data_IF_128475959568
#
_entry.id   IF_128475959568
#
_cell.length_a   1.000
_cell.length_b   1.000
_cell.length_c   1.000
_cell.angle_alpha   90.00
_cell.angle_beta   90.00
_cell.angle_gamma   90.00
#
_symmetry.space_group_name_H-M   'P 1'
#
loop_
_entity.id
_entity.type
_entity.pdbx_description
1 polymer ?
#
# COMPACT_ATOMS: atom_id res chain seq x y z
N UNK A 1 3.85 22.57 8.28
CA UNK A 1 5.27 21.53 8.29
C UNK A 1 6.03 20.65 9.29
N UNK A 2 4.97 18.97 8.91
CA UNK A 2 5.30 18.39 10.02
C UNK A 2 6.87 17.78 9.39
N UNK A 3 7.55 17.52 10.66
CA UNK A 3 9.43 16.93 10.35
C UNK A 3 9.20 15.29 10.64
N UNK A 4 9.32 14.35 10.20
CA UNK A 4 9.49 12.79 10.56
C UNK A 4 10.89 13.01 11.58
N UNK A 5 10.25 12.85 12.97
CA UNK A 5 11.30 12.34 14.01
C UNK A 5 11.05 10.85 14.32
N UNK A 6 12.16 10.18 14.20
CA UNK A 6 12.13 8.54 15.16
C UNK A 6 12.31 7.15 13.74
N UNK A 7 12.67 6.48 14.91
CA UNK A 7 13.42 5.33 14.11
C UNK A 7 12.28 4.67 13.28
N UNK A 8 11.64 4.26 13.37
CA UNK A 8 10.49 4.02 12.71
C UNK A 8 9.77 4.54 11.61
N UNK A 9 10.16 5.40 11.77
CA UNK A 9 9.05 6.37 10.36
C UNK A 9 7.99 6.67 10.66
N UNK A 10 6.85 7.13 9.71
CA UNK A 10 5.60 7.84 9.93
C UNK A 10 4.72 7.58 9.04
N UNK A 11 3.92 6.62 8.78
CA UNK A 11 3.26 6.01 7.66
C UNK A 11 1.50 7.17 7.64
N UNK A 12 1.71 7.57 6.42
CA UNK A 12 0.19 8.03 6.18
C UNK A 12 -0.37 7.85 5.50
N UNK A 13 -2.12 7.69 5.86
CA UNK A 13 -3.11 7.05 4.68
C UNK A 13 -3.79 8.16 4.47
N UNK A 14 -3.86 8.65 3.28
CA UNK A 14 -4.49 9.91 3.14
C UNK A 14 -5.95 9.48 2.27
N UNK A 15 -7.20 9.55 3.23
CA UNK A 15 -8.54 8.67 2.86
C UNK A 15 -9.35 9.69 1.69
N UNK A 16 -8.63 11.05 1.31
CA UNK A 16 -9.48 11.85 0.80
C UNK A 16 -10.07 11.68 -0.77
N UNK A 17 -9.49 10.09 -1.42
CA UNK A 17 -10.09 9.91 -2.91
C UNK A 17 -10.31 8.30 -2.45
N UNK A 18 -10.47 7.80 -1.06
CA UNK A 18 -10.76 6.60 -0.56
C UNK A 18 -12.14 5.95 -0.96
N UNK A 19 -12.35 5.23 -1.60
CA UNK A 19 -14.04 4.39 -1.85
C UNK A 19 -14.16 3.17 -0.70
N UNK A 20 -15.21 3.60 0.33
CA UNK A 20 -15.65 3.12 1.30
C UNK A 20 -16.85 1.97 0.26
N UNK A 21 -17.13 0.65 0.66
CA UNK A 21 -18.00 0.38 -0.14
C UNK A 21 -18.45 -1.36 0.85
N UNK A 22 -19.76 -1.74 0.77
CA UNK A 22 -19.78 -3.29 0.82
C UNK A 22 -19.59 -4.02 0.13
N UNK A 23 -19.11 -5.37 0.54
CA UNK A 23 -19.62 -6.56 -0.16
C UNK A 23 -19.75 -8.10 0.83
N UNK A 24 -20.82 -7.86 0.59
CA UNK A 24 -21.67 -9.61 1.36
C UNK A 24 -21.60 -9.58 2.82
N UNK A 25 -22.00 -8.20 3.09
CA UNK A 25 -22.25 -7.59 4.56
C UNK A 25 -20.96 -7.45 5.20
N UNK A 26 -19.74 -7.29 4.62
CA UNK A 26 -18.63 -7.04 4.99
C UNK A 26 -17.81 -5.82 4.12
N UNK A 27 -17.20 -4.71 5.52
CA UNK A 27 -16.88 -3.40 4.77
C UNK A 27 -15.58 -3.58 3.82
N UNK A 28 -15.23 -2.92 2.71
CA UNK A 28 -13.92 -2.93 2.34
C UNK A 28 -13.69 -1.33 1.86
N UNK A 29 -12.25 -1.03 1.92
CA UNK A 29 -11.71 0.29 1.40
C UNK A 29 -10.66 0.21 -0.06
N UNK A 30 -11.07 1.16 -1.29
CA UNK A 30 -9.61 1.31 -2.05
C UNK A 30 -9.38 2.63 -2.43
N UNK A 31 -8.42 2.67 -2.93
CA UNK A 31 -8.43 4.15 -3.48
C UNK A 31 -7.21 4.79 -1.76
N UNK A 32 -6.94 4.21 -0.91
CA UNK A 32 -6.13 5.08 -0.43
C UNK A 32 -4.73 4.82 -0.27
N UNK A 33 -4.19 6.54 -0.38
CA UNK A 33 -3.23 6.71 -0.77
C UNK A 33 -1.85 6.78 0.27
N UNK A 34 -1.12 6.29 0.52
CA UNK A 34 -0.18 5.78 1.78
C UNK A 34 1.38 6.26 1.28
N UNK A 35 1.78 7.22 2.55
CA UNK A 35 3.36 7.80 2.50
C UNK A 35 3.59 7.49 3.46
N UNK A 36 4.78 7.09 3.43
CA UNK A 36 6.31 6.21 4.58
C UNK A 36 7.35 7.40 4.72
N UNK A 37 7.29 8.18 5.86
CA UNK A 37 8.49 8.89 5.77
C UNK A 37 9.47 8.42 6.73
N UNK A 38 10.58 8.91 6.67
CA UNK A 38 11.48 8.75 7.22
C UNK A 38 12.85 9.69 8.04
N UNK A 39 13.18 9.50 8.89
CA UNK A 39 13.88 10.45 8.99
C UNK A 39 14.62 11.63 7.94
N UNK A 40 14.58 12.76 8.72
CA UNK A 40 14.97 14.10 7.91
C UNK A 40 13.73 14.22 6.14
N UNK A 41 12.58 13.97 6.41
CA UNK A 41 11.71 13.90 5.02
C UNK A 41 10.47 14.63 6.39
N UNK A 42 9.46 14.96 5.34
CA UNK A 42 8.89 16.34 5.68
C UNK A 42 7.20 15.99 4.85
N UNK A 43 6.39 16.12 5.62
CA UNK A 43 5.08 16.18 5.18
C UNK A 43 4.34 18.06 5.19
N UNK A 44 3.54 18.30 4.33
CA UNK A 44 2.87 19.66 4.66
C UNK A 44 1.19 18.81 4.33
N UNK A 45 0.74 18.49 5.25
CA UNK A 45 -0.68 18.54 5.55
C UNK A 45 -2.00 19.36 5.18
N UNK A 46 -1.53 20.27 4.78
CA UNK A 46 -2.44 21.35 3.93
C UNK A 46 -2.17 21.02 2.65
N UNK A 47 -0.95 21.11 1.89
CA UNK A 47 -1.12 20.51 0.53
C UNK A 47 -1.14 19.07 0.31
N UNK A 48 -0.87 18.10 0.94
CA UNK A 48 -0.90 16.66 1.13
C UNK A 48 0.09 16.22 0.30
N UNK A 49 1.44 16.75 0.59
CA UNK A 49 2.28 16.70 0.19
C UNK A 49 3.71 16.44 0.51
N UNK A 50 4.37 15.32 0.22
CA UNK A 50 5.93 14.51 0.96
C UNK A 50 7.48 15.05 0.50
N UNK A 51 8.18 15.75 1.04
CA UNK A 51 9.77 16.32 0.79
C UNK A 51 10.58 15.14 1.25
N UNK A 52 11.28 14.51 0.57
CA UNK A 52 12.14 13.38 0.60
C UNK A 52 13.58 14.32 1.31
N UNK A 53 14.52 13.89 2.28
CA UNK A 53 15.35 14.99 2.67
C UNK A 53 16.75 14.43 2.25
N UNK A 54 17.78 14.27 1.59
CA UNK A 54 18.81 13.89 1.36
C UNK A 54 18.88 12.31 0.84
N UNK A 55 17.73 11.66 -0.16
CA UNK A 55 17.13 10.71 -0.40
C UNK A 55 17.43 10.74 -1.88
N UNK A 56 17.81 9.54 -2.26
CA UNK A 56 17.92 9.37 -4.04
C UNK A 56 16.35 8.43 -4.20
N UNK A 57 16.20 8.58 -5.51
CA UNK A 57 14.86 7.91 -6.14
C UNK A 57 15.39 6.43 -6.14
N UNK A 58 14.56 5.44 -6.09
CA UNK A 58 14.77 3.78 -6.09
C UNK A 58 14.54 3.51 -7.66
N UNK A 59 14.14 4.45 -8.45
CA UNK A 59 13.36 4.18 -9.71
C UNK A 59 14.64 3.60 -10.74
N UNK A 60 14.73 2.68 -11.00
CA UNK A 60 15.78 2.15 -11.72
C UNK A 60 16.92 1.51 -10.84
N UNK A 61 17.02 1.52 -9.82
CA UNK A 61 17.58 0.72 -9.08
C UNK A 61 17.01 -0.36 -7.86
N UNK A 62 16.15 -0.32 -8.55
CA UNK A 62 15.19 -1.76 -7.40
C UNK A 62 15.79 -3.15 -7.71
N UNK A 63 15.76 -4.12 -7.13
CA UNK A 63 15.89 -5.25 -6.99
C UNK A 63 14.68 -6.32 -8.04
N UNK A 64 15.02 -6.89 -8.83
CA UNK A 64 14.32 -7.86 -9.49
C UNK A 64 13.85 -8.89 -8.55
N UNK A 65 12.58 -9.14 -8.68
CA UNK A 65 11.95 -10.19 -7.58
C UNK A 65 10.01 -9.65 -7.26
N UNK A 66 9.75 -11.02 -6.83
CA UNK A 66 8.11 -11.19 -6.47
C UNK A 66 8.22 -10.77 -5.09
N UNK A 67 7.78 -10.00 -4.31
CA UNK A 67 7.09 -9.57 -2.37
C UNK A 67 6.41 -10.77 -1.99
N UNK A 68 6.78 -12.11 -1.66
CA UNK A 68 6.16 -12.57 -0.75
C UNK A 68 4.87 -12.46 0.11
N UNK A 69 3.68 -13.02 0.11
CA UNK A 69 2.32 -12.79 0.56
C UNK A 69 2.58 -12.59 2.03
N UNK A 70 1.79 -11.35 2.44
CA UNK A 70 2.25 -11.23 3.89
C UNK A 70 1.15 -12.00 4.62
N UNK A 71 1.47 -12.81 5.12
CA UNK A 71 0.56 -13.48 6.28
C UNK A 71 0.41 -12.75 7.96
N UNK A 72 -1.17 -12.21 8.09
CA UNK A 72 -1.13 -11.23 9.12
C UNK A 72 -0.31 -10.03 9.42
N UNK A 73 -0.38 -9.46 8.18
CA UNK A 73 0.09 -7.71 7.75
C UNK A 73 -0.38 -6.85 8.72
N UNK A 74 -1.84 -7.09 9.68
CA UNK A 74 -1.97 -6.52 10.39
C UNK A 74 -1.36 -6.75 12.48
N UNK A 75 -0.43 -5.98 12.50
CA UNK A 75 0.03 -6.45 13.94
C UNK A 75 -1.11 -6.29 15.31
N UNK A 76 -0.73 -7.33 15.93
CA UNK A 76 -1.56 -7.24 17.00
C UNK A 76 -1.39 -7.39 18.75
N UNK A 77 -1.46 -7.20 19.61
CA UNK A 77 -1.08 -7.23 20.52
C UNK A 77 -1.25 -8.58 21.04
N UNK A 78 -0.31 -9.95 21.26
CA UNK A 78 -0.87 -11.10 21.78
C UNK A 78 -0.53 -11.02 23.43
N UNK A 79 -1.81 -10.68 24.31
CA UNK A 79 -1.73 -11.13 25.59
C UNK A 79 -1.00 -12.35 26.40
N UNK A 80 -1.29 -13.14 25.42
CA UNK A 80 -0.33 -15.15 25.94
C UNK A 80 0.78 -14.93 25.84
N UNK A 81 1.59 -14.15 24.38
CA UNK A 81 2.84 -14.35 24.58
C UNK A 81 3.76 -13.04 25.04
N UNK A 82 2.09 -11.86 25.48
CA UNK A 82 3.31 -10.67 25.90
C UNK A 82 3.77 -9.11 24.76
N UNK A 83 3.45 -9.79 23.69
CA UNK A 83 4.04 -9.58 22.37
C UNK A 83 3.32 -9.05 21.50
N UNK A 84 3.88 -7.94 20.69
CA UNK A 84 2.78 -7.87 19.08
C UNK A 84 3.56 -8.62 18.39
N UNK A 85 2.37 -9.43 17.52
CA UNK A 85 2.49 -10.52 16.55
C UNK A 85 3.07 -9.44 15.22
N UNK A 86 3.99 -10.14 14.22
CA UNK A 86 4.41 -9.57 12.77
C UNK A 86 4.37 -7.97 12.76
N UNK A 87 5.43 -7.17 14.11
CA UNK A 87 5.37 -5.64 13.96
C UNK A 87 5.47 -5.08 12.76
N UNK A 88 5.23 -4.06 12.52
CA UNK A 88 5.05 -3.61 11.10
C UNK A 88 5.00 -4.06 9.88
N UNK A 89 4.49 -5.64 9.65
CA UNK A 89 4.53 -6.49 8.61
C UNK A 89 3.72 -5.53 7.49
N UNK A 90 2.54 -4.95 7.81
CA UNK A 90 2.16 -3.85 6.43
C UNK A 90 3.48 -2.77 5.77
N UNK A 91 3.96 -2.57 6.96
CA UNK A 91 5.27 -1.49 6.41
C UNK A 91 6.03 -2.01 5.84
N UNK A 92 6.65 -3.15 6.26
CA UNK A 92 8.16 -3.63 5.41
C UNK A 92 7.99 -4.05 4.70
N UNK A 93 6.43 -4.88 4.08
CA UNK A 93 5.98 -5.08 2.94
C UNK A 93 5.85 -3.96 1.66
N UNK A 94 5.59 -2.64 2.07
CA UNK A 94 5.24 -2.12 1.49
C UNK A 94 6.47 -1.32 1.24
N UNK A 95 7.49 -1.75 2.14
CA UNK A 95 9.09 -1.07 1.96
C UNK A 95 9.38 -1.80 1.05
N UNK A 96 9.36 -2.73 1.22
CA UNK A 96 10.36 -4.10 -0.05
C UNK A 96 9.82 -3.77 -1.10
N UNK A 97 8.15 -3.92 -1.53
CA UNK A 97 7.91 -3.53 -2.27
C UNK A 97 8.55 -1.95 -3.46
N UNK A 98 8.58 -1.32 -2.55
CA UNK A 98 9.68 0.01 -3.64
C UNK A 98 11.08 -0.24 -3.34
N UNK A 99 11.43 -1.13 -2.84
CA UNK A 99 12.63 -1.88 -3.27
C UNK A 99 12.57 -2.64 -4.59
N UNK A 100 11.58 -3.63 -4.87
CA UNK A 100 11.65 -4.51 -5.76
C UNK A 100 10.98 -3.78 -7.16
N UNK A 101 11.67 -4.19 -8.32
CA UNK A 101 10.78 -4.49 -9.58
C UNK A 101 8.87 -4.85 -9.46
N UNK A 102 8.61 -5.09 -8.74
CA UNK A 102 7.51 -5.62 -8.69
C UNK A 102 6.36 -4.11 -7.85
N UNK A 103 5.18 -4.60 -8.92
CA UNK A 103 4.39 -3.46 -9.02
C UNK A 103 3.04 -3.37 -8.22
N UNK A 104 3.24 -5.03 -7.61
CA UNK A 104 1.96 -5.25 -6.23
C UNK A 104 2.87 -6.07 -5.56
N UNK A 105 2.45 -5.97 -4.18
CA UNK A 105 2.49 -7.11 -2.76
C UNK A 105 0.89 -7.18 -2.52
N UNK A 106 1.13 -7.93 -1.49
CA UNK A 106 -0.28 -8.73 -1.11
C UNK A 106 -0.09 -8.82 0.39
N UNK A 107 -1.07 -9.44 1.01
CA UNK A 107 -1.19 -9.74 2.37
C UNK A 107 -2.68 -10.06 2.92
N UNK A 108 -2.37 -10.58 4.34
CA UNK A 108 -3.83 -11.10 4.76
C UNK A 108 -3.87 -10.84 6.36
N UNK A 109 -4.99 -10.25 6.32
CA UNK A 109 -4.83 -10.00 7.98
C UNK A 109 -5.17 -11.75 8.64
N UNK A 110 -5.60 -11.56 10.49
CA UNK A 110 -5.28 -12.80 11.47
C UNK A 110 -6.73 -13.50 11.18
N UNK A 111 -8.07 -12.46 11.20
CA UNK A 111 -8.99 -13.05 11.18
C UNK A 111 -10.00 -13.89 10.45
N UNK A 112 -10.42 -14.88 10.77
CA UNK A 112 -11.23 -15.66 9.99
C UNK A 112 -12.36 -15.77 9.25
N UNK A 113 -13.15 -15.01 9.79
CA UNK A 113 -14.43 -14.27 9.66
C UNK A 113 -14.46 -13.08 9.27
N UNK A 114 -14.63 -12.45 8.39
CA UNK A 114 -13.86 -12.70 7.29
C UNK A 114 -12.45 -12.57 7.76
N UNK A 115 -11.83 -13.32 6.87
CA UNK A 115 -9.98 -12.68 6.83
C UNK A 115 -10.11 -11.78 5.61
N UNK A 116 -9.54 -10.86 6.18
CA UNK A 116 -9.01 -9.52 5.14
C UNK A 116 -7.75 -9.61 4.40
N UNK A 117 -8.37 -9.48 2.83
CA UNK A 117 -6.74 -9.32 2.22
C UNK A 117 -5.98 -7.79 2.00
N UNK A 118 -5.33 -7.33 1.99
CA UNK A 118 -4.70 -6.22 1.88
C UNK A 118 -3.65 -6.68 0.40
N UNK A 119 -4.02 -5.22 -0.93
CA UNK A 119 -3.41 -5.17 -1.64
C UNK A 119 -2.55 -3.76 -1.50
N UNK A 120 -1.31 -4.21 -2.10
CA UNK A 120 -0.32 -2.99 -1.94
C UNK A 120 0.16 -2.81 -3.31
N UNK A 121 -0.22 -1.53 -4.75
CA UNK A 121 0.35 -1.26 -5.37
C UNK A 121 0.78 -0.16 -6.10
N UNK A 122 1.97 -0.31 -7.04
CA UNK A 122 3.01 1.43 -7.15
C UNK A 122 1.68 1.65 -8.41
N UNK A 123 1.18 2.87 -7.72
CA UNK A 123 -0.56 3.20 -8.66
C UNK A 123 1.01 4.35 -9.46
N UNK A 124 0.25 5.15 -10.31
CA UNK A 124 0.49 6.27 -10.98
C UNK A 124 0.74 7.42 -10.18
N UNK A 125 2.12 7.82 -9.84
CA UNK A 125 2.94 8.93 -9.30
C UNK A 125 3.60 8.20 -8.30
N UNK A 126 3.58 6.50 -7.83
CA UNK A 126 3.94 6.00 -6.49
C UNK A 126 5.48 6.26 -6.95
N UNK A 127 6.12 6.98 -5.72
CA UNK A 127 7.90 6.74 -5.79
C UNK A 127 8.35 6.35 -4.74
N UNK A 128 9.42 5.57 -4.48
CA UNK A 128 10.29 5.41 -3.44
C UNK A 128 11.66 6.22 -3.38
N UNK A 129 11.95 6.34 -2.32
CA UNK A 129 13.52 6.84 -2.20
C UNK A 129 14.00 6.20 -0.91
N UNK A 130 15.92 6.26 -1.06
CA UNK A 130 16.34 5.48 -0.60
C UNK A 130 17.70 6.63 0.02
N UNK A 131 18.05 6.67 1.60
CA UNK A 131 19.16 6.97 1.83
C UNK A 131 19.34 7.05 3.59
N UNK A 132 20.64 7.42 3.78
CA UNK A 132 21.57 7.18 4.96
C UNK A 132 20.79 7.59 6.06
N UNK A 133 20.55 7.06 7.57
CA UNK A 133 19.75 8.10 8.24
C UNK A 133 21.06 8.66 8.93
N UNK A 134 21.04 9.60 10.45
CA UNK A 134 21.95 9.74 11.23
C UNK A 134 22.93 9.18 11.73
N UNK A 135 21.87 7.72 11.93
CA UNK A 135 23.13 6.61 12.39
C UNK A 135 23.80 5.76 11.60
N UNK A 136 23.47 6.23 10.79
CA UNK A 136 24.22 5.42 9.15
C UNK A 136 23.31 3.98 8.48
N UNK A 137 22.43 4.07 9.16
CA UNK A 137 21.43 3.30 8.28
C UNK A 137 20.42 3.41 7.33
N UNK A 138 20.40 2.76 6.24
CA UNK A 138 19.87 2.60 5.07
C UNK A 138 18.11 3.20 5.08
N UNK A 139 17.40 3.53 4.85
CA UNK A 139 16.22 3.92 5.23
C UNK A 139 15.70 4.23 3.46
N UNK A 140 14.00 3.43 3.13
CA UNK A 140 13.31 3.39 2.55
C UNK A 140 12.04 4.63 2.97
N UNK A 141 11.80 5.64 2.19
CA UNK A 141 10.40 6.84 2.02
C UNK A 141 9.65 6.02 1.02
N UNK A 142 8.60 6.49 0.83
CA UNK A 142 8.09 6.61 -0.16
C UNK A 142 6.42 7.52 -0.05
N UNK A 143 6.18 7.49 -1.51
CA UNK A 143 4.79 8.28 -1.60
C UNK A 143 3.75 7.58 -2.49
N UNK A 144 2.71 7.73 -2.31
CA UNK A 144 1.23 7.41 -3.36
C UNK A 144 1.16 6.02 -3.70
N UNK A 145 1.47 5.70 -2.19
CA UNK A 145 1.47 4.17 -2.57
C UNK A 145 -0.29 3.66 -2.66
N UNK A 146 -1.07 2.98 -3.55
CA UNK A 146 -2.39 2.76 -3.58
C UNK A 146 -2.67 1.11 -2.47
N UNK A 147 -3.70 1.42 -1.50
CA UNK A 147 -3.64 0.71 -0.51
C UNK A 147 -5.08 0.20 -0.86
N UNK A 148 -6.10 -1.42 -1.06
CA UNK A 148 -7.15 -1.76 -0.71
C UNK A 148 -7.25 -2.37 0.47
N UNK A 149 -7.91 -3.00 0.58
CA UNK A 149 -8.63 -3.97 1.70
C UNK A 149 -9.98 -4.07 1.69
N UNK A 150 -9.98 -5.50 1.37
CA UNK A 150 -11.48 -6.53 1.44
C UNK A 150 -11.64 -7.92 1.55
N UNK A 151 -12.57 -7.96 2.42
CA UNK A 151 -12.69 -9.84 2.31
C UNK A 151 -11.96 -10.63 1.20
N UNK A 152 -10.98 -11.65 1.52
CA UNK A 152 -10.58 -12.57 0.66
C UNK A 152 -11.93 -13.54 0.10
N UNK A 153 -11.54 -13.90 -1.17
CA UNK A 153 -11.12 -14.14 -2.00
C UNK A 153 -10.56 -12.76 -2.83
N UNK A 154 -11.03 -11.51 -2.42
CA UNK A 154 -11.28 -10.30 -3.22
C UNK A 154 -10.27 -9.12 -3.01
N UNK A 155 -9.24 -9.07 -2.31
CA UNK A 155 -8.36 -8.38 -2.55
C UNK A 155 -7.52 -7.67 -4.11
N UNK A 156 -7.88 -8.74 -5.13
CA UNK A 156 -6.92 -8.37 -6.59
C UNK A 156 -8.02 -8.06 -7.42
N UNK A 157 -9.30 -8.40 -7.56
CA UNK A 157 -10.02 -8.24 -8.35
C UNK A 157 -10.87 -6.64 -8.06
N UNK A 158 -10.39 -6.18 -6.83
CA UNK A 158 -11.04 -4.11 -6.88
C UNK A 158 -9.81 -3.48 -7.75
N UNK A 159 -9.03 -3.71 -8.21
CA UNK A 159 -7.72 -3.09 -9.33
C UNK A 159 -8.01 -3.65 -11.05
N UNK A 160 -9.07 -4.27 -11.25
CA UNK A 160 -9.30 -4.70 -12.09
C UNK A 160 -10.33 -4.35 -12.92
N UNK A 161 -11.09 -3.20 -11.70
CA UNK A 161 -12.12 -2.09 -12.38
C UNK A 161 -11.60 -1.11 -13.24
N UNK A 162 -10.31 -0.49 -12.64
CA UNK A 162 -9.68 0.76 -13.46
C UNK A 162 -9.17 0.39 -14.95
N UNK A 163 -9.06 -0.36 -15.45
CA UNK A 163 -8.79 -0.66 -16.62
C UNK A 163 -9.88 -1.05 -17.75
N UNK A 164 -11.14 -1.41 -17.66
CA UNK A 164 -12.04 -1.69 -18.31
C UNK A 164 -12.43 -0.06 -19.31
N UNK A 165 -11.70 0.57 -19.47
CA UNK A 165 -11.52 1.38 -20.43
C UNK A 165 -11.48 1.08 -21.76
N UNK A 166 -12.09 1.21 -22.90
CA UNK A 166 -12.17 1.03 -24.23
C UNK A 166 -12.38 -0.26 -24.50
N UNK A 167 -13.27 -1.17 -25.00
CA UNK A 167 -13.71 -1.19 -25.97
C UNK A 167 -15.25 -1.78 -26.45
N UNK A 168 -16.32 -0.94 -27.16
CA UNK A 168 -17.34 -1.00 -27.62
C UNK A 168 -17.62 -2.39 -28.46
N UNK A 169 -18.26 -3.26 -28.57
CA UNK A 169 -18.59 -4.02 -29.60
C UNK A 169 -20.28 -4.20 -29.33
N UNK A 170 -21.56 -3.91 -30.60
CA UNK A 170 -22.59 -3.75 -30.62
C UNK A 170 -23.31 -4.85 -30.22
N UNK A 171 -24.61 -4.70 -29.93
CA UNK A 171 -25.61 -5.21 -29.47
C UNK A 171 -26.55 -5.59 -31.20
N UNK A 172 -26.11 -6.41 -31.66
CA UNK A 172 -26.52 -6.92 -33.25
C UNK A 172 -27.82 -8.02 -32.30
N UNK A 173 -28.96 -7.57 -32.10
CA UNK A 173 -30.23 -8.28 -32.54
C UNK A 173 -30.45 -8.87 -33.85
N UNK A 174 -30.69 -10.14 -33.26
CA UNK A 174 -31.55 -10.66 -34.61
C UNK A 174 -33.02 -11.10 -34.00
N UNK A 175 -33.14 -10.36 -35.01
CA UNK A 175 -35.10 -10.53 -35.25
C UNK A 175 -34.63 -11.07 -36.41
N UNK A 176 -35.29 -12.62 -36.70
CA UNK A 176 -36.60 -13.07 -38.05
C UNK A 176 -36.84 -13.81 -37.09
N UNK A 177 -38.49 -14.19 -37.27
CA UNK A 177 -39.65 -14.45 -38.10
C UNK A 177 -39.99 -15.60 -38.07
#
# INVERSE_FOLDING_TARGET
MSIALGQNGVFIANLTGAEPDEKSGNWTISGVKATYLTEGDTYDPLMKTATFGGKTSLKGSEVPGEIPNTENAFSYFDDDLGNWTNQRAFTNTAIALFGSTSTMATGTSLESDPTYGVALTKGLGAEGFSGVDGLGQTRVSFKDLDVAIAPTPEPSSLLGLVGAGVLGVGLRRKRQQ
#
